data_IF_495626972993
#
_entry.id   IF_495626972993
#
_cell.length_a   1.000
_cell.length_b   1.000
_cell.length_c   1.000
_cell.angle_alpha   90.00
_cell.angle_beta   90.00
_cell.angle_gamma   90.00
#
_symmetry.space_group_name_H-M   'P 1'
#
loop_
_entity.id
_entity.type
_entity.pdbx_description
1 polymer ?
#
# COMPACT_ATOMS: atom_id res chain seq x y z
N UNK A 1 -7.39 16.91 -20.38
CA UNK A 1 -7.40 17.28 -18.85
C UNK A 1 -7.68 15.60 -18.11
N UNK A 2 -7.67 14.33 -18.45
CA UNK A 2 -8.24 12.97 -18.04
C UNK A 2 -6.92 12.13 -17.19
N UNK A 3 -5.70 12.57 -17.63
CA UNK A 3 -4.78 11.78 -16.47
C UNK A 3 -4.09 12.20 -15.85
N UNK A 4 -4.73 13.24 -15.26
CA UNK A 4 -4.11 14.09 -13.73
C UNK A 4 -4.92 13.13 -12.18
N UNK A 5 -6.53 13.56 -12.99
CA UNK A 5 -6.95 12.59 -11.87
C UNK A 5 -6.74 11.36 -11.25
N UNK A 6 -6.66 10.33 -12.59
CA UNK A 6 -6.12 9.36 -12.18
C UNK A 6 -4.83 9.40 -11.57
N UNK A 7 -3.65 9.52 -11.72
CA UNK A 7 -2.51 9.52 -11.36
C UNK A 7 -2.70 9.98 -9.98
N UNK A 8 -3.67 11.71 -9.53
CA UNK A 8 -3.61 11.82 -8.62
C UNK A 8 -4.48 10.91 -7.12
N UNK A 9 -5.58 10.37 -7.98
CA UNK A 9 -6.20 9.20 -7.18
C UNK A 9 -5.71 8.22 -6.59
N UNK A 10 -4.55 7.71 -7.35
CA UNK A 10 -3.52 6.20 -7.35
C UNK A 10 -3.07 7.05 -6.13
N UNK A 11 -1.97 7.76 -6.58
CA UNK A 11 -1.16 8.68 -5.44
C UNK A 11 -1.81 8.77 -3.70
N UNK A 12 -2.93 9.17 -3.86
CA UNK A 12 -3.67 9.31 -2.78
C UNK A 12 -4.01 7.89 -2.04
N UNK A 13 -4.13 7.12 -3.04
CA UNK A 13 -4.67 5.46 -2.37
C UNK A 13 -3.34 4.96 -2.09
N UNK A 14 -2.19 5.23 -3.00
CA UNK A 14 -0.56 4.77 -2.32
C UNK A 14 -0.72 5.36 -0.53
N UNK A 15 -0.79 6.34 -0.39
CA UNK A 15 -0.36 7.19 0.85
C UNK A 15 -1.26 6.80 1.88
N UNK A 16 -2.32 6.33 1.44
CA UNK A 16 -3.75 5.77 2.56
C UNK A 16 -3.20 4.64 3.19
N UNK A 17 -2.49 3.84 2.15
CA UNK A 17 -2.19 2.12 2.25
C UNK A 17 -1.10 2.11 3.27
N UNK A 18 0.02 2.80 2.90
CA UNK A 18 0.79 3.13 3.22
C UNK A 18 0.92 3.64 5.00
N UNK A 19 -0.30 4.70 4.79
CA UNK A 19 -0.14 5.31 5.86
C UNK A 19 -1.17 4.33 7.28
N UNK A 20 -1.81 3.89 6.75
CA UNK A 20 -2.46 2.73 7.93
C UNK A 20 -1.17 1.30 8.18
N UNK A 21 -0.80 1.13 7.07
CA UNK A 21 0.39 -0.01 7.08
C UNK A 21 1.10 0.32 8.70
N UNK A 22 2.21 1.64 8.45
CA UNK A 22 2.95 2.54 9.25
C UNK A 22 2.38 2.51 10.85
N UNK A 23 0.93 3.48 10.33
CA UNK A 23 0.12 3.71 11.94
C UNK A 23 -0.14 1.84 12.79
N UNK A 24 -0.58 0.65 11.99
CA UNK A 24 -1.24 -0.35 12.43
C UNK A 24 0.33 -0.51 13.06
N UNK A 25 1.60 -0.77 12.15
CA UNK A 25 2.90 -1.41 13.08
C UNK A 25 3.44 -0.55 14.26
N UNK A 26 3.39 0.93 14.82
CA UNK A 26 3.21 1.91 15.38
C UNK A 26 2.49 0.93 16.43
N UNK A 27 0.98 1.02 16.93
CA UNK A 27 0.09 0.54 17.56
C UNK A 27 1.00 -0.67 18.11
N UNK A 28 1.56 -1.38 17.49
CA UNK A 28 2.02 -2.84 18.05
C UNK A 28 3.37 -2.66 18.15
N UNK A 29 4.12 -1.54 18.30
CA UNK A 29 5.52 -1.14 18.63
C UNK A 29 6.43 -1.95 17.96
N UNK A 30 5.80 -1.92 16.85
CA UNK A 30 7.19 -2.74 15.38
C UNK A 30 7.49 -1.29 14.78
N UNK A 31 8.88 -0.93 14.89
CA UNK A 31 9.84 -0.16 13.78
C UNK A 31 9.49 -0.26 12.77
N UNK A 32 8.49 0.28 11.94
CA UNK A 32 7.98 0.84 10.12
C UNK A 32 9.14 1.14 9.86
N UNK A 33 9.86 -0.14 8.99
CA UNK A 33 10.88 -0.87 8.15
C UNK A 33 10.43 -0.61 6.50
N UNK A 34 11.01 0.21 5.86
CA UNK A 34 10.48 -0.26 4.27
C UNK A 34 10.01 -1.84 3.97
N UNK A 35 11.27 -2.55 4.31
CA UNK A 35 11.26 -4.42 3.88
C UNK A 35 10.20 -4.51 4.67
N UNK A 36 9.55 -4.50 5.74
CA UNK A 36 8.56 -5.25 6.58
C UNK A 36 7.28 -4.69 5.86
N UNK A 37 7.24 -3.05 5.72
CA UNK A 37 5.63 -2.26 5.04
C UNK A 37 5.52 -3.47 4.11
N UNK A 38 6.39 -3.43 2.78
CA UNK A 38 6.58 -4.40 1.85
C UNK A 38 6.36 -5.58 1.76
N UNK A 39 6.56 -6.07 2.85
CA UNK A 39 6.20 -7.99 3.08
C UNK A 39 5.11 -7.61 3.84
N UNK A 40 4.40 -6.98 4.42
CA UNK A 40 3.01 -6.77 4.58
C UNK A 40 1.96 -6.60 3.94
N UNK A 41 2.54 -5.45 2.54
CA UNK A 41 1.69 -5.41 1.37
C UNK A 41 1.28 -6.85 0.71
N UNK A 42 2.88 -7.25 0.55
CA UNK A 42 2.86 -8.57 -0.06
C UNK A 42 1.63 -9.68 0.31
N UNK A 43 1.73 -10.21 1.85
CA UNK A 43 1.15 -10.38 2.03
C UNK A 43 -1.19 -10.31 1.77
N UNK A 44 -0.92 -8.75 2.34
CA UNK A 44 -2.12 -8.76 2.39
C UNK A 44 -2.89 -8.79 0.93
N UNK A 45 -1.94 -8.59 -0.43
CA UNK A 45 -2.24 -8.82 -1.56
C UNK A 45 -2.30 -10.27 -2.40
N UNK A 46 -1.80 -11.13 -1.70
CA UNK A 46 -2.01 -12.77 -1.63
C UNK A 46 -3.24 -13.48 -0.65
N UNK A 47 -3.52 -12.51 0.04
CA UNK A 47 -5.41 -12.81 0.64
C UNK A 47 -6.18 -12.95 -0.08
N UNK A 48 -6.50 -13.81 -0.97
CA UNK A 48 -7.63 -13.83 -1.78
C UNK A 48 -9.13 -13.92 -1.11
N UNK A 49 -9.45 -14.37 0.48
CA UNK A 49 -10.53 -14.06 0.84
C UNK A 49 -10.94 -12.14 1.33
N UNK A 50 -10.34 -11.51 0.72
CA UNK A 50 -10.58 -10.46 0.87
C UNK A 50 -10.52 -9.66 -0.17
N UNK A 51 -11.65 -9.23 -1.01
CA UNK A 51 -11.66 -8.15 -2.15
C UNK A 51 -11.39 -6.89 -2.23
N UNK A 52 -10.62 -6.60 -3.43
CA UNK A 52 -10.44 -5.24 -3.33
C UNK A 52 -10.78 -4.60 -4.46
N UNK A 53 -10.55 -3.59 -4.41
CA UNK A 53 -10.90 -2.73 -5.66
C UNK A 53 -9.55 -3.07 -7.07
N UNK A 54 -9.76 -2.75 -7.91
CA UNK A 54 -7.96 -2.45 -8.79
C UNK A 54 -7.61 -1.18 -8.38
N UNK A 55 -7.65 0.00 -7.63
CA UNK A 55 -7.35 0.69 -7.17
C UNK A 55 -6.56 0.48 -6.43
N UNK A 56 -7.38 -0.26 -4.64
CA UNK A 56 -6.34 -0.57 -4.00
C UNK A 56 -5.24 -1.50 -4.29
N UNK A 57 -5.42 -2.69 -5.04
CA UNK A 57 -4.61 -3.47 -5.81
C UNK A 57 -3.39 -2.74 -6.29
N UNK A 58 -3.39 -2.04 -7.58
CA UNK A 58 -2.35 -0.99 -8.38
C UNK A 58 -1.73 0.27 -7.11
N UNK A 59 -2.64 0.29 -6.23
CA UNK A 59 -1.92 1.29 -4.69
C UNK A 59 -0.59 0.16 -4.34
N UNK A 60 -1.21 -0.71 -3.67
CA UNK A 60 -0.44 -1.67 -3.35
C UNK A 60 0.92 -2.13 -3.79
N UNK A 61 0.62 -2.93 -5.30
CA UNK A 61 2.05 -3.35 -6.11
C UNK A 61 2.99 -2.21 -6.09
N UNK A 62 2.26 -1.19 -6.87
CA UNK A 62 3.00 0.72 -7.05
C UNK A 62 4.14 0.81 -5.38
N UNK A 63 2.92 0.27 -4.35
CA UNK A 63 4.19 0.94 -2.97
C UNK A 63 5.34 -0.52 -2.69
N UNK A 64 5.05 -1.39 -2.56
CA UNK A 64 5.57 -2.61 -3.07
C UNK A 64 7.15 -2.44 -4.39
N UNK A 65 6.63 -2.24 -4.79
CA UNK A 65 7.49 -1.53 -5.90
C UNK A 65 8.63 -0.58 -5.49
N UNK A 66 8.12 0.26 -5.06
CA UNK A 66 8.85 1.53 -4.76
C UNK A 66 9.49 1.30 -3.29
N UNK A 67 8.92 0.41 -2.40
CA UNK A 67 9.97 0.29 -1.44
C UNK A 67 11.15 -0.98 -1.14
N UNK A 68 11.20 -1.40 -2.50
CA UNK A 68 11.59 -2.79 -2.74
C UNK A 68 13.15 -1.95 -3.30
N UNK A 69 13.41 -1.10 -3.89
CA UNK A 69 14.38 -0.29 -4.53
C UNK A 69 15.26 0.06 -3.04
#
# INVERSE_FOLDING_TARGET
>A
MGNRTKEDELYREMCRVVGKVVLEMRDLGQEPKHIVIAGVLRTALANKRIQRSELDKQAMETVINALVK
#
